data_IF_461797181593
#
_entry.id   IF_461797181593
#
_cell.length_a   1.000
_cell.length_b   1.000
_cell.length_c   1.000
_cell.angle_alpha   90.00
_cell.angle_beta   90.00
_cell.angle_gamma   90.00
#
_symmetry.space_group_name_H-M   'P 1'
#
loop_
_entity.id
_entity.type
_entity.pdbx_description
1 polymer ?
#
# COMPACT_ATOMS: atom_id res chain seq x y z
N UNK A 1 20.48 -46.02 1.26
CA UNK A 1 20.17 -44.48 0.90
C UNK A 1 19.74 -43.42 2.18
N UNK A 2 20.89 -42.74 2.17
CA UNK A 2 19.98 -41.78 3.52
C UNK A 2 20.48 -40.35 3.01
N UNK A 3 18.86 -40.05 2.92
CA UNK A 3 18.31 -38.43 2.52
C UNK A 3 18.37 -37.85 3.65
N UNK A 4 19.92 -37.17 3.26
CA UNK A 4 20.42 -35.96 3.86
C UNK A 4 19.32 -34.99 3.39
N UNK A 5 18.31 -34.76 4.46
CA UNK A 5 17.55 -33.30 4.60
C UNK A 5 18.63 -32.10 4.81
N UNK A 6 19.31 -31.87 4.00
CA UNK A 6 20.40 -30.32 4.14
C UNK A 6 19.50 -29.32 4.72
N UNK A 7 19.02 -29.35 5.63
CA UNK A 7 18.57 -27.64 6.43
C UNK A 7 19.51 -26.63 6.07
N UNK A 8 18.41 -25.77 4.70
CA UNK A 8 19.07 -24.33 4.14
C UNK A 8 18.71 -23.72 5.23
N UNK A 9 20.27 -22.87 5.73
CA UNK A 9 19.87 -21.98 6.70
C UNK A 9 19.05 -20.93 6.02
N UNK A 10 18.18 -20.34 7.28
CA UNK A 10 17.42 -19.01 7.00
C UNK A 10 18.24 -17.83 6.50
N UNK A 11 18.11 -17.21 5.30
CA UNK A 11 18.52 -16.24 5.10
C UNK A 11 18.75 -15.15 5.91
N UNK A 12 20.12 -14.50 5.75
CA UNK A 12 20.16 -13.66 7.06
C UNK A 12 19.38 -12.57 7.04
N UNK A 13 18.34 -12.26 7.78
CA UNK A 13 17.34 -10.96 7.91
C UNK A 13 18.19 -9.78 7.82
N UNK A 14 18.46 -9.10 7.17
CA UNK A 14 19.08 -7.63 7.63
C UNK A 14 17.87 -6.26 7.66
N UNK A 15 18.04 -6.13 9.11
CA UNK A 15 16.88 -4.98 9.11
C UNK A 15 16.91 -3.68 8.64
N UNK A 16 16.45 -3.16 7.73
CA UNK A 16 17.21 -1.72 7.10
C UNK A 16 17.16 -0.61 8.19
N UNK A 17 17.48 0.69 8.23
CA UNK A 17 16.87 1.28 8.60
C UNK A 17 16.12 2.53 7.66
N UNK A 18 15.14 2.48 7.93
CA UNK A 18 14.50 4.02 6.99
C UNK A 18 13.65 4.44 7.61
N UNK A 19 13.97 5.69 7.08
CA UNK A 19 12.88 6.76 8.03
C UNK A 19 11.26 7.06 8.12
N UNK A 20 10.86 6.62 9.09
CA UNK A 20 9.45 6.80 9.00
C UNK A 20 8.48 7.10 7.93
N UNK A 21 8.75 8.49 7.41
CA UNK A 21 8.77 9.20 6.36
C UNK A 21 8.59 8.64 5.02
N UNK A 22 9.72 7.57 4.60
CA UNK A 22 10.44 6.54 3.72
C UNK A 22 9.19 5.80 3.55
N UNK A 23 8.81 5.60 4.51
CA UNK A 23 8.04 3.55 4.52
C UNK A 23 6.65 4.31 4.82
N UNK A 24 5.85 5.55 5.21
CA UNK A 24 4.68 5.72 6.04
C UNK A 24 3.90 6.20 3.91
N UNK A 25 3.90 4.78 3.29
CA UNK A 25 2.79 5.51 1.76
C UNK A 25 1.02 5.58 2.55
N UNK A 26 0.58 5.01 3.75
CA UNK A 26 -0.34 4.83 3.90
C UNK A 26 -0.66 5.87 5.03
N UNK A 27 -1.61 6.17 4.69
CA UNK A 27 -2.61 7.33 5.57
C UNK A 27 -2.75 6.42 7.12
N UNK A 28 -3.19 5.37 7.10
CA UNK A 28 -3.80 4.38 8.04
C UNK A 28 -2.80 3.39 8.36
N UNK A 29 -2.12 2.77 9.98
CA UNK A 29 -1.20 2.63 10.43
C UNK A 29 -1.17 1.04 10.58
N UNK A 30 -0.14 0.08 10.39
CA UNK A 30 -0.63 -1.03 10.65
C UNK A 30 -1.19 -1.99 12.10
N UNK A 31 -1.12 -1.13 13.09
CA UNK A 31 -1.61 -1.26 14.45
C UNK A 31 -3.08 -0.61 14.46
N UNK A 32 -3.40 0.39 13.66
CA UNK A 32 -5.02 0.50 13.55
C UNK A 32 -5.54 -0.77 12.65
N UNK A 33 -4.94 -1.32 11.80
CA UNK A 33 -5.51 -2.54 10.98
C UNK A 33 -5.76 -3.09 11.95
N UNK A 34 -4.93 -3.96 12.83
CA UNK A 34 -4.88 -4.69 13.70
C UNK A 34 -5.97 -4.89 14.89
N UNK A 35 -6.26 -3.46 14.70
CA UNK A 35 -7.32 -3.01 16.01
C UNK A 35 -8.38 -3.04 15.21
N UNK A 36 -8.87 -2.98 14.15
CA UNK A 36 -10.03 -3.01 13.27
C UNK A 36 -9.98 -4.42 12.93
N UNK A 37 -9.61 -5.07 13.79
CA UNK A 37 -9.84 -6.37 13.09
C UNK A 37 -9.57 -7.32 11.67
N UNK A 38 -8.31 -6.58 11.57
CA UNK A 38 -7.61 -6.93 10.09
C UNK A 38 -8.86 -6.47 8.76
N UNK A 39 -9.73 -5.79 9.36
CA UNK A 39 -10.67 -5.39 8.10
C UNK A 39 -9.40 -4.36 7.18
N UNK A 40 -10.10 -4.64 6.18
CA UNK A 40 -8.75 -3.41 4.72
C UNK A 40 -10.37 -2.42 4.28
N UNK A 41 -11.05 -2.67 4.67
CA UNK A 41 -12.23 -1.99 4.06
C UNK A 41 -12.36 -0.37 4.60
N UNK A 42 -12.13 0.56 3.48
CA UNK A 42 -11.70 2.08 3.40
C UNK A 42 -12.88 2.75 4.38
N UNK A 43 -13.89 2.15 4.55
CA UNK A 43 -15.22 2.80 5.23
C UNK A 43 -14.85 2.47 7.10
N UNK A 44 -13.89 1.27 7.13
CA UNK A 44 -13.89 1.39 8.42
C UNK A 44 -12.70 2.19 8.76
N UNK A 45 -12.03 2.99 8.55
CA UNK A 45 -11.08 3.93 8.66
C UNK A 45 -11.60 5.15 8.36
N UNK A 46 -12.75 5.69 8.25
CA UNK A 46 -12.73 6.85 7.34
C UNK A 46 -12.38 7.58 6.63
N UNK A 47 -11.57 6.85 5.51
CA UNK A 47 -10.82 6.83 4.35
C UNK A 47 -12.11 7.16 3.07
N UNK A 48 -12.44 8.50 3.35
CA UNK A 48 -13.92 8.71 1.95
C UNK A 48 -13.03 9.26 0.92
N UNK A 49 -13.76 8.27 0.05
CA UNK A 49 -13.28 8.63 -1.50
C UNK A 49 -13.13 10.24 -2.26
N UNK A 50 -13.48 10.99 -1.32
CA UNK A 50 -13.76 12.57 -1.12
C UNK A 50 -12.27 12.94 -0.88
N UNK A 51 -12.04 13.07 0.19
CA UNK A 51 -10.44 12.92 0.66
C UNK A 51 -9.81 12.17 -0.16
N UNK A 52 -9.58 11.22 -0.62
CA UNK A 52 -8.40 10.38 -1.82
C UNK A 52 -8.63 11.26 -3.05
N UNK A 53 -9.32 12.05 -4.03
CA UNK A 53 -9.46 12.51 -4.38
C UNK A 53 -9.18 14.11 -4.00
N UNK A 54 -9.25 14.61 -3.20
CA UNK A 54 -8.39 15.74 -2.81
C UNK A 54 -7.19 16.14 -3.03
N UNK A 55 -6.43 14.90 -2.18
CA UNK A 55 -4.93 14.50 -2.33
C UNK A 55 -5.09 14.08 -3.47
N UNK A 56 -5.15 13.56 -4.45
CA UNK A 56 -4.54 13.00 -5.86
C UNK A 56 -5.13 14.82 -6.46
N UNK A 57 -5.87 15.84 -6.48
CA UNK A 57 -6.48 16.98 -7.04
C UNK A 57 -5.12 17.56 -6.64
N UNK A 58 -4.38 17.46 -5.53
CA UNK A 58 -3.26 18.78 -4.47
C UNK A 58 -2.33 18.02 -5.42
N UNK A 59 -2.01 16.88 -5.60
CA UNK A 59 -0.77 16.19 -5.73
C UNK A 59 0.34 17.40 -6.67
N UNK A 60 1.31 16.99 -6.50
CA UNK A 60 2.28 17.66 -6.82
C UNK A 60 3.11 17.29 -8.26
N UNK A 61 2.29 16.16 -8.97
CA UNK A 61 2.81 15.21 -10.16
C UNK A 61 1.47 15.38 -10.85
N UNK A 62 1.66 15.35 -12.29
CA UNK A 62 0.38 15.87 -13.29
C UNK A 62 -0.68 14.14 -12.51
N UNK A 63 -1.23 14.69 -12.47
CA UNK A 63 -2.78 13.32 -12.59
C UNK A 63 -3.31 13.61 -13.64
N UNK A 64 -3.48 12.25 -14.60
CA UNK A 64 -4.22 11.93 -15.71
C UNK A 64 -4.81 10.81 -15.48
N UNK A 65 -6.09 10.90 -15.91
CA UNK A 65 -7.02 9.85 -15.83
C UNK A 65 -6.82 8.42 -16.54
N UNK A 66 -7.15 7.59 -16.05
CA UNK A 66 -7.22 6.55 -17.00
C UNK A 66 -8.54 6.11 -17.80
N UNK A 67 -9.36 6.23 -17.78
CA UNK A 67 -10.51 6.42 -18.37
C UNK A 67 -11.67 7.79 -18.45
N UNK A 68 -12.31 8.33 -19.75
CA UNK A 68 -13.11 9.26 -19.72
C UNK A 68 -12.73 10.27 -20.65
N UNK A 69 -13.33 11.48 -20.89
CA UNK A 69 -12.59 12.82 -21.21
C UNK A 69 -11.52 12.87 -20.71
N UNK A 70 -10.88 12.67 -22.28
CA UNK A 70 -8.89 13.04 -21.65
C UNK A 70 -8.55 11.85 -21.04
N UNK A 71 -8.50 10.45 -21.00
CA UNK A 71 -8.41 9.41 -20.07
C UNK A 71 -7.29 8.54 -21.22
N UNK A 72 -6.54 8.37 -20.75
CA UNK A 72 -5.84 6.70 -21.46
C UNK A 72 -6.25 5.83 -22.68
N UNK A 73 -7.65 5.27 -21.47
CA UNK A 73 -8.24 4.63 -22.42
C UNK A 73 -9.64 4.88 -22.61
N UNK A 74 -10.38 4.30 -23.73
CA UNK A 74 -11.79 4.93 -23.76
C UNK A 74 -12.46 3.16 -23.37
N UNK A 75 -13.30 3.59 -22.35
CA UNK A 75 -13.58 2.07 -21.77
C UNK A 75 -14.94 1.75 -22.67
N UNK A 76 -14.58 0.45 -22.76
CA UNK A 76 -15.69 -0.58 -23.99
C UNK A 76 -16.92 -0.10 -23.71
#
# INVERSE_FOLDING_TARGET
MVDEAVARPLPEVRVAELSKEDIKWCTVSLSEVINAGKRLEASVFEVEGRHAREAVENCKCITQPLHGTNGFSTAY
#
